data_IF_917261976034
#
_entry.id   IF_917261976034
#
_cell.length_a   1.000
_cell.length_b   1.000
_cell.length_c   1.000
_cell.angle_alpha   90.00
_cell.angle_beta   90.00
_cell.angle_gamma   90.00
#
_symmetry.space_group_name_H-M   'P 1'
#
loop_
_entity.id
_entity.type
_entity.pdbx_description
1 polymer ?
#
# COMPACT_ATOMS: atom_id res chain seq x y z
N UNK A 1 22.80 7.95 -13.10
CA UNK A 1 22.16 9.23 -13.54
C UNK A 1 20.38 9.11 -12.74
N UNK A 2 20.49 10.74 -12.43
CA UNK A 2 18.89 10.57 -11.80
C UNK A 2 17.99 10.77 -12.74
N UNK A 3 17.35 9.18 -12.79
CA UNK A 3 15.96 9.38 -13.42
C UNK A 3 14.92 10.37 -12.75
N UNK A 4 14.59 11.66 -13.86
CA UNK A 4 13.98 12.12 -13.00
C UNK A 4 12.65 11.33 -13.45
N UNK A 5 12.01 11.51 -12.36
CA UNK A 5 10.64 10.88 -12.24
C UNK A 5 9.22 12.00 -13.75
N UNK A 6 9.66 11.54 -14.34
CA UNK A 6 7.80 12.48 -15.39
C UNK A 6 6.87 12.19 -14.44
N UNK A 7 6.04 13.40 -14.64
CA UNK A 7 4.70 13.16 -13.73
C UNK A 7 3.91 12.43 -13.79
N UNK A 8 4.04 11.65 -15.31
CA UNK A 8 3.27 10.34 -15.52
C UNK A 8 3.32 9.10 -14.45
N UNK A 9 4.86 9.05 -14.40
CA UNK A 9 5.39 7.70 -13.31
C UNK A 9 4.96 7.91 -12.24
N UNK A 10 4.84 8.69 -11.46
CA UNK A 10 5.08 8.85 -9.87
C UNK A 10 3.95 8.43 -9.11
N UNK A 11 2.57 8.92 -10.31
CA UNK A 11 1.46 8.22 -10.03
C UNK A 11 1.61 6.34 -9.26
N UNK A 12 2.53 6.07 -10.20
CA UNK A 12 2.54 4.02 -10.32
C UNK A 12 3.80 3.97 -9.30
N UNK A 13 4.07 3.73 -7.71
CA UNK A 13 4.71 3.11 -7.07
C UNK A 13 5.25 1.21 -6.94
N UNK A 14 6.00 1.30 -7.03
CA UNK A 14 6.98 0.22 -7.04
C UNK A 14 7.75 0.05 -5.64
N UNK A 15 7.12 -0.68 -4.65
CA UNK A 15 7.75 -0.45 -3.51
C UNK A 15 9.24 -1.22 -3.19
N UNK A 16 9.15 -2.69 -4.06
CA UNK A 16 10.60 -3.29 -4.13
C UNK A 16 10.64 -3.72 -5.43
N UNK A 17 11.98 -3.50 -5.96
CA UNK A 17 11.96 -4.39 -7.38
C UNK A 17 11.37 -5.75 -7.85
N UNK A 18 10.30 -5.90 -8.61
CA UNK A 18 10.10 -6.64 -9.57
C UNK A 18 10.98 -8.06 -9.52
N UNK A 19 11.13 -9.16 -8.87
CA UNK A 19 11.91 -10.30 -9.29
C UNK A 19 11.57 -11.23 -9.91
N UNK A 20 10.01 -11.35 -10.63
CA UNK A 20 9.69 -12.46 -11.74
C UNK A 20 9.50 -11.73 -13.20
N UNK A 21 10.17 -11.49 -14.11
CA UNK A 21 10.14 -10.75 -14.86
C UNK A 21 9.35 -11.34 -16.08
N UNK A 22 8.62 -12.52 -15.96
CA UNK A 22 8.13 -13.20 -17.01
C UNK A 22 6.19 -12.65 -16.62
N UNK A 23 5.81 -12.57 -15.72
CA UNK A 23 4.90 -12.61 -15.13
C UNK A 23 4.16 -11.23 -14.64
N UNK A 24 4.91 -11.21 -13.10
CA UNK A 24 4.72 -10.23 -11.93
C UNK A 24 5.10 -8.87 -13.36
N UNK A 25 6.15 -8.27 -14.26
CA UNK A 25 6.47 -7.14 -14.37
C UNK A 25 5.64 -7.23 -16.09
N UNK A 26 5.74 -8.46 -16.49
CA UNK A 26 4.17 -8.14 -17.47
C UNK A 26 2.53 -7.24 -17.08
N UNK A 27 2.51 -8.15 -16.12
CA UNK A 27 1.19 -7.49 -15.69
C UNK A 27 1.17 -6.03 -15.01
N UNK A 28 2.15 -6.01 -14.21
CA UNK A 28 2.57 -4.12 -13.78
C UNK A 28 2.89 -3.40 -14.64
N UNK A 29 3.21 -3.73 -16.14
CA UNK A 29 3.23 -3.09 -17.00
C UNK A 29 2.30 -2.39 -17.54
N UNK A 30 1.64 -3.72 -18.16
CA UNK A 30 -0.10 -3.63 -18.64
C UNK A 30 -0.67 -2.41 -17.83
N UNK A 31 -0.96 -2.55 -16.87
CA UNK A 31 -1.61 -1.57 -15.39
C UNK A 31 -0.93 -0.55 -15.63
N UNK A 32 0.20 -0.07 -15.89
CA UNK A 32 1.17 1.06 -15.73
C UNK A 32 0.10 2.18 -17.19
N UNK A 33 0.99 1.07 -18.19
CA UNK A 33 0.16 1.48 -19.66
C UNK A 33 -1.55 1.84 -19.40
N UNK A 34 -2.01 1.05 -19.46
CA UNK A 34 -3.82 1.23 -19.24
C UNK A 34 -3.69 1.95 -18.52
N UNK A 35 -3.41 2.23 -16.92
CA UNK A 35 -4.26 3.28 -16.21
C UNK A 35 -3.48 4.89 -16.14
N UNK A 36 -2.21 4.85 -17.46
CA UNK A 36 -1.23 5.93 -17.61
C UNK A 36 -2.27 7.50 -18.00
N UNK A 37 -3.49 7.42 -18.73
CA UNK A 37 -4.13 8.58 -18.62
C UNK A 37 -5.04 8.46 -17.50
N UNK A 38 -5.43 7.97 -16.62
CA UNK A 38 -6.42 7.67 -16.05
C UNK A 38 -6.15 8.89 -14.52
N UNK A 39 -7.49 8.83 -13.96
CA UNK A 39 -6.91 9.94 -12.43
C UNK A 39 -7.07 8.68 -11.26
N UNK A 40 -5.60 8.21 -11.24
CA UNK A 40 -5.53 7.02 -10.02
C UNK A 40 -4.31 7.49 -9.74
N UNK A 41 -3.94 6.33 -8.52
CA UNK A 41 -2.89 6.09 -7.86
C UNK A 41 -2.42 4.86 -7.63
N UNK A 42 -1.43 3.87 -8.08
CA UNK A 42 -0.98 2.41 -8.02
C UNK A 42 -0.36 2.19 -7.73
N UNK A 43 0.49 0.81 -6.81
CA UNK A 43 1.06 0.56 -6.09
C UNK A 43 1.29 -1.25 -6.67
N UNK A 44 3.15 -1.42 -6.44
CA UNK A 44 2.78 -2.56 -6.83
C UNK A 44 3.77 -3.12 -5.22
N UNK A 45 2.61 -3.70 -4.35
CA UNK A 45 2.71 -4.22 -3.25
C UNK A 45 2.81 -3.30 -2.07
N UNK A 46 1.73 -3.00 -2.25
CA UNK A 46 1.10 -1.68 -0.98
C UNK A 46 1.74 -2.42 0.53
N UNK A 47 2.21 -1.27 1.22
CA UNK A 47 2.40 -1.66 2.19
C UNK A 47 1.88 -1.94 3.49
N UNK A 48 0.87 -2.90 3.67
CA UNK A 48 -0.25 -3.63 4.52
C UNK A 48 0.34 -5.25 4.92
N UNK A 49 0.56 -5.01 6.00
CA UNK A 49 0.98 -6.44 6.65
C UNK A 49 0.44 -6.61 8.11
N UNK A 50 -0.98 -7.51 7.47
CA UNK A 50 -1.91 -7.64 8.79
C UNK A 50 -1.77 -9.23 8.31
N UNK A 51 -1.94 -9.97 9.77
CA UNK A 51 -1.60 -11.30 10.66
C UNK A 51 -2.58 -12.11 10.17
N UNK A 52 -3.19 -12.26 8.86
CA UNK A 52 -4.57 -12.92 8.16
C UNK A 52 -3.23 -14.69 7.73
N UNK A 53 -2.96 -15.18 8.67
CA UNK A 53 -1.63 -16.38 8.77
C UNK A 53 -0.61 -15.70 9.22
N UNK A 54 0.12 -17.30 9.21
CA UNK A 54 1.94 -17.06 9.42
C UNK A 54 2.38 -15.98 8.93
N UNK A 55 2.14 -15.81 7.21
CA UNK A 55 3.09 -14.76 6.71
C UNK A 55 1.81 -13.60 6.40
N UNK A 56 3.08 -12.29 6.70
CA UNK A 56 2.47 -10.96 6.68
C UNK A 56 2.76 -11.04 4.88
N UNK A 57 1.26 -10.78 4.29
CA UNK A 57 1.47 -10.14 2.90
C UNK A 57 0.76 -9.06 2.82
N UNK A 58 1.54 -8.74 1.10
CA UNK A 58 0.77 -7.56 1.00
C UNK A 58 0.06 -7.47 -0.34
N UNK A 59 -0.97 -6.48 -0.64
CA UNK A 59 -1.48 -6.97 -2.03
C UNK A 59 -0.48 -6.73 -2.97
N UNK A 60 -0.19 -7.52 -3.71
CA UNK A 60 0.42 -7.60 -5.59
C UNK A 60 0.27 -6.19 -6.11
N UNK A 61 -0.84 -5.60 -6.34
CA UNK A 61 -1.39 -4.82 -7.30
C UNK A 61 -2.30 -4.14 -6.53
N UNK A 62 -2.23 -2.93 -5.74
CA UNK A 62 -3.23 -1.72 -5.40
C UNK A 62 -3.66 -0.85 -6.41
N UNK A 63 -4.56 -0.39 -6.45
CA UNK A 63 -5.19 0.44 -7.32
C UNK A 63 -6.19 0.76 -7.08
N UNK A 64 -6.06 2.55 -6.61
CA UNK A 64 -7.29 3.28 -6.11
C UNK A 64 -7.02 4.22 -7.39
N UNK A 65 -8.63 4.54 -8.28
CA UNK A 65 -8.84 4.99 -9.59
C UNK A 65 -10.64 5.87 -8.99
N UNK A 66 -10.38 6.76 -9.55
CA UNK A 66 -11.71 8.04 -9.68
C UNK A 66 -13.06 7.46 -10.05
N UNK A 67 -12.88 6.11 -10.63
CA UNK A 67 -14.43 5.41 -11.10
C UNK A 67 -14.18 4.46 -10.55
N UNK A 68 -13.28 3.67 -10.45
CA UNK A 68 -13.50 1.85 -9.82
C UNK A 68 -13.49 1.97 -8.49
N UNK A 69 -13.18 3.07 -7.80
CA UNK A 69 -12.74 3.09 -6.48
C UNK A 69 -11.14 2.24 -5.92
N UNK A 70 -11.21 1.44 -5.34
CA UNK A 70 -10.15 0.57 -4.64
C UNK A 70 -10.01 -0.43 -5.50
N UNK A 71 -9.17 -1.37 -5.93
CA UNK A 71 -9.22 -2.25 -6.60
C UNK A 71 -7.85 -3.05 -6.38
N UNK A 72 -7.88 -4.20 -5.39
CA UNK A 72 -6.37 -4.90 -5.29
C UNK A 72 -6.61 -6.38 -6.07
N UNK A 73 -5.48 -6.39 -6.82
CA UNK A 73 -5.18 -7.49 -7.16
C UNK A 73 -4.29 -8.51 -6.86
N UNK A 74 -4.94 -9.65 -6.41
CA UNK A 74 -3.83 -10.70 -6.03
C UNK A 74 -3.06 -10.85 -7.51
N UNK A 75 -1.95 -11.33 -7.39
CA UNK A 75 -1.05 -11.87 -9.24
C UNK A 75 -0.16 -13.69 -8.77
N UNK A 76 -1.12 -14.38 -9.09
CA UNK A 76 0.01 -15.40 -9.62
C UNK A 76 0.70 -15.82 -11.00
N UNK A 77 1.98 -15.69 -10.61
CA UNK A 77 2.57 -16.39 -11.91
C UNK A 77 2.77 -18.03 -11.76
N UNK A 78 2.38 -18.68 -12.43
CA UNK A 78 1.87 -20.23 -12.60
C UNK A 78 1.15 -20.19 -13.33
N UNK A 79 1.82 -21.53 -13.96
CA UNK A 79 1.01 -21.84 -15.49
C UNK A 79 -0.19 -23.00 -15.06
N UNK A 80 -0.99 -23.28 -16.02
CA UNK A 80 -2.00 -24.23 -15.87
C UNK A 80 -1.85 -25.53 -15.21
N UNK A 81 -0.75 -26.47 -16.10
CA UNK A 81 -0.58 -27.38 -15.38
C UNK A 81 -0.21 -27.73 -13.59
N UNK A 82 0.39 -26.39 -12.91
CA UNK A 82 0.85 -26.37 -11.77
C UNK A 82 -0.63 -26.15 -10.67
N UNK A 83 -1.74 -26.11 -11.32
CA UNK A 83 -3.29 -26.39 -11.37
C UNK A 83 -3.74 -27.63 -10.48
N UNK A 84 -3.85 -28.16 -9.57
CA UNK A 84 -4.09 -29.73 -9.29
C UNK A 84 -5.42 -29.78 -9.60
N UNK A 85 -6.19 -29.01 -8.51
CA UNK A 85 -7.45 -28.48 -8.61
C UNK A 85 -8.06 -27.55 -7.75
N UNK A 86 -9.39 -26.98 -7.98
CA UNK A 86 -10.24 -25.63 -7.16
C UNK A 86 -10.71 -26.32 -6.25
N UNK A 87 -11.22 -26.29 -5.03
CA UNK A 87 -12.65 -26.30 -4.18
C UNK A 87 -12.50 -25.40 -3.60
N UNK A 88 -13.87 -24.91 -4.06
CA UNK A 88 -14.16 -23.71 -3.95
C UNK A 88 -13.06 -22.15 -3.67
N UNK A 89 -12.89 -21.77 -2.68
CA UNK A 89 -11.85 -20.87 -2.74
C UNK A 89 -10.06 -20.75 -2.82
N UNK A 90 -10.11 -22.55 -2.27
CA UNK A 90 -8.71 -22.89 -1.94
C UNK A 90 -8.58 -23.72 -3.39
N UNK A 91 -7.35 -23.27 -3.92
CA UNK A 91 -6.54 -23.91 -5.23
C UNK A 91 -5.44 -25.03 -4.25
N UNK A 92 -5.41 -26.35 -5.24
CA UNK A 92 -4.17 -27.07 -4.76
C UNK A 92 -3.38 -26.74 -5.64
N UNK A 93 -2.21 -26.79 -5.32
CA UNK A 93 -0.80 -26.35 -6.29
C UNK A 93 -0.41 -27.90 -6.38
N UNK A 94 0.21 -28.13 -7.45
CA UNK A 94 1.37 -29.24 -7.84
C UNK A 94 3.16 -28.95 -8.14
N UNK A 95 3.84 -29.61 -7.90
CA UNK A 95 5.37 -28.81 -8.64
C UNK A 95 5.83 -27.37 -8.01
N UNK A 96 5.11 -27.25 -6.95
CA UNK A 96 6.06 -25.78 -6.38
C UNK A 96 5.87 -26.29 -4.79
N UNK A 97 6.43 -25.38 -4.15
CA UNK A 97 6.91 -25.24 -3.08
C UNK A 97 5.79 -25.12 -1.88
N UNK A 98 4.82 -24.34 -2.60
CA UNK A 98 3.29 -24.21 -1.60
C UNK A 98 2.28 -25.20 -2.12
N UNK A 99 1.85 -25.79 -1.60
CA UNK A 99 0.93 -27.05 -2.15
C UNK A 99 -0.63 -26.44 -2.25
N UNK A 100 -0.55 -25.43 -1.56
CA UNK A 100 -1.80 -24.87 -1.19
C UNK A 100 -2.41 -23.30 -1.08
N UNK A 101 -3.07 -22.80 -1.95
CA UNK A 101 -3.09 -20.91 -2.17
C UNK A 101 -5.26 -20.72 -1.94
N UNK A 102 -4.80 -19.64 -1.42
CA UNK A 102 -6.31 -19.11 -1.85
C UNK A 102 -6.14 -17.48 -2.20
N UNK A 103 -5.96 -17.26 -3.28
CA UNK A 103 -5.68 -15.91 -3.92
C UNK A 103 -6.92 -15.24 -4.13
N UNK A 104 -8.06 -15.36 -3.93
CA UNK A 104 -9.32 -14.13 -4.03
C UNK A 104 -9.37 -13.94 -2.64
N UNK A 105 -9.60 -14.74 -1.53
CA UNK A 105 -9.56 -14.71 -0.29
C UNK A 105 -8.75 -13.53 0.18
N UNK A 106 -7.64 -14.25 -0.13
CA UNK A 106 -6.24 -13.02 0.41
C UNK A 106 -6.10 -11.61 -0.49
N UNK A 107 -6.83 -11.50 -1.23
CA UNK A 107 -7.50 -9.97 -2.39
C UNK A 107 -8.32 -9.17 -1.38
N UNK A 108 -9.24 -9.77 -1.02
CA UNK A 108 -10.57 -9.71 -0.36
C UNK A 108 -10.76 -9.19 0.84
N UNK A 109 -9.71 -9.79 1.61
CA UNK A 109 -8.95 -9.60 3.28
C UNK A 109 -8.03 -8.35 3.32
N UNK A 110 -7.65 -8.00 2.07
CA UNK A 110 -6.17 -7.16 1.67
C UNK A 110 -7.82 -5.57 1.40
N UNK A 111 -8.62 -5.55 0.80
CA UNK A 111 -8.98 -4.95 0.27
C UNK A 111 -10.04 -4.15 1.81
N UNK A 112 -10.65 -5.21 2.04
CA UNK A 112 -11.05 -4.77 3.96
C UNK A 112 -10.62 -3.95 4.48
N UNK A 113 -9.68 -4.53 5.11
CA UNK A 113 -8.38 -3.74 5.32
C UNK A 113 -7.81 -2.55 5.08
N UNK A 114 -7.80 -2.25 3.64
CA UNK A 114 -7.67 -1.03 3.04
C UNK A 114 -8.80 0.12 3.21
N UNK A 115 -10.17 -0.60 2.73
CA UNK A 115 -11.47 -0.07 3.39
C UNK A 115 -11.89 0.72 4.76
N UNK A 116 -11.16 0.08 5.47
CA UNK A 116 -11.06 0.20 7.07
C UNK A 116 -10.33 1.51 7.45
N UNK A 117 -9.58 1.76 6.55
CA UNK A 117 -9.05 2.91 6.59
C UNK A 117 -9.71 4.15 6.39
N UNK A 118 -10.62 4.06 5.40
CA UNK A 118 -10.94 5.07 4.64
C UNK A 118 -12.09 5.30 5.40
N UNK A 119 -12.81 4.14 6.41
CA UNK A 119 -13.98 4.04 7.20
C UNK A 119 -13.72 5.13 8.62
N UNK A 120 -12.69 5.07 8.56
CA UNK A 120 -12.30 5.90 10.01
C UNK A 120 -12.29 7.57 9.85
N UNK A 121 -12.53 7.98 8.41
CA UNK A 121 -13.27 9.12 8.28
C UNK A 121 -14.28 9.37 7.73
N UNK A 122 -14.92 10.04 8.86
CA UNK A 122 -16.91 10.15 8.43
C UNK A 122 -17.43 10.77 7.32
N UNK A 123 -16.67 11.49 6.42
CA UNK A 123 -16.75 11.84 5.20
C UNK A 123 -16.75 10.42 3.86
N UNK A 124 -15.95 9.57 4.65
CA UNK A 124 -15.72 8.59 3.37
C UNK A 124 -16.72 7.12 4.09
N UNK A 125 -16.92 7.03 5.15
CA UNK A 125 -17.63 5.74 6.03
C UNK A 125 -18.48 4.96 4.58
N UNK A 126 -18.09 3.95 4.45
CA UNK A 126 -19.05 3.14 3.32
C UNK A 126 -19.66 3.92 1.76
N UNK A 127 -18.52 4.74 1.50
CA UNK A 127 -18.93 5.34 0.17
C UNK A 127 -17.85 4.80 -0.62
N UNK A 128 -16.37 4.32 -0.24
CA UNK A 128 -15.70 4.15 -0.81
C UNK A 128 -16.23 2.14 -1.67
N UNK A 129 -16.16 2.63 -2.78
CA UNK A 129 -16.22 1.40 -3.93
C UNK A 129 -15.37 0.32 -3.61
N UNK A 130 -15.09 -0.99 -3.59
CA UNK A 130 -14.01 -2.16 -3.37
C UNK A 130 -13.94 -3.25 -4.46
N UNK A 131 -12.85 -3.26 -5.19
CA UNK A 131 -13.24 -4.69 -5.74
C UNK A 131 -12.30 -5.55 -5.49
N UNK A 132 -11.98 -6.66 -5.74
CA UNK A 132 -10.65 -8.04 -5.38
C UNK A 132 -10.83 -9.20 -6.50
N UNK A 133 -9.69 -8.94 -7.40
CA UNK A 133 -9.65 -9.49 -8.54
C UNK A 133 -8.51 -10.89 -8.20
N UNK A 134 -8.29 -11.95 -9.07
CA UNK A 134 -6.91 -12.79 -9.04
C UNK A 134 -6.53 -12.32 -10.49
N UNK A 135 -5.29 -12.35 -10.80
CA UNK A 135 -4.27 -12.42 -12.09
C UNK A 135 -3.54 -13.32 -12.09
N UNK A 136 -3.82 -13.87 -13.12
CA UNK A 136 -2.82 -15.27 -14.15
C UNK A 136 -2.10 -14.93 -14.91
N UNK A 137 -0.69 -14.06 -15.14
CA UNK A 137 -0.37 -13.75 -15.98
C UNK A 137 0.59 -14.33 -17.64
N UNK A 138 0.37 -16.19 -16.78
CA UNK A 138 1.08 -17.04 -17.57
C UNK A 138 0.17 -17.75 -18.04
N UNK A 139 -1.49 -17.24 -17.64
CA UNK A 139 -2.48 -18.74 -18.07
C UNK A 139 -3.28 -17.71 -19.10
N UNK A 140 -3.51 -18.30 -20.26
CA UNK A 140 -4.94 -18.54 -21.13
C UNK A 140 -6.29 -18.34 -21.03
N UNK A 141 -6.93 -17.28 -21.14
CA UNK A 141 -8.44 -17.84 -21.49
C UNK A 141 -9.00 -19.54 -21.86
N UNK A 142 -8.29 -19.63 -22.59
CA UNK A 142 -8.57 -20.96 -23.30
C UNK A 142 -7.99 -22.06 -22.56
N UNK A 143 -6.53 -21.86 -22.12
CA UNK A 143 -6.23 -23.09 -20.96
C UNK A 143 -7.33 -23.33 -19.66
N UNK A 144 -8.05 -22.42 -19.15
CA UNK A 144 -8.61 -21.95 -17.93
C UNK A 144 -10.04 -22.74 -18.80
N UNK A 145 -10.92 -23.12 -19.80
CA UNK A 145 -11.85 -23.58 -20.37
C UNK A 145 -11.71 -24.83 -20.63
N UNK A 146 -9.90 -25.27 -20.96
CA UNK A 146 -9.72 -26.46 -20.95
C UNK A 146 -10.01 -27.42 -20.06
N UNK A 147 -9.38 -26.74 -19.31
CA UNK A 147 -9.37 -27.26 -17.74
C UNK A 147 -10.55 -27.76 -17.10
N UNK A 148 -11.74 -26.98 -17.49
CA UNK A 148 -13.15 -27.05 -16.95
C UNK A 148 -13.12 -26.32 -15.71
N UNK A 149 -12.22 -25.64 -15.14
CA UNK A 149 -12.30 -24.37 -14.29
C UNK A 149 -13.18 -23.07 -14.23
N UNK A 150 -13.45 -22.90 -15.41
CA UNK A 150 -14.88 -21.63 -15.77
C UNK A 150 -16.20 -22.07 -15.77
N UNK A 151 -16.49 -24.02 -15.21
CA UNK A 151 -17.31 -24.61 -14.60
C UNK A 151 -17.74 -24.33 -13.32
N UNK A 152 -17.06 -24.22 -12.38
CA UNK A 152 -16.90 -24.33 -11.12
C UNK A 152 -17.67 -23.51 -10.64
N UNK A 153 -18.87 -23.35 -9.74
CA UNK A 153 -19.25 -22.35 -8.81
C UNK A 153 -18.61 -21.21 -8.33
N UNK A 154 -19.24 -20.24 -8.26
CA UNK A 154 -18.26 -18.97 -7.42
C UNK A 154 -17.10 -18.51 -7.93
N UNK A 155 -16.67 -18.31 -9.29
CA UNK A 155 -15.40 -18.10 -9.96
C UNK A 155 -15.16 -16.44 -9.31
N UNK A 156 -14.41 -16.62 -9.20
CA UNK A 156 -13.80 -14.63 -8.62
C UNK A 156 -13.67 -13.78 -10.05
N UNK A 157 -13.75 -12.97 -10.01
CA UNK A 157 -12.86 -12.02 -11.37
C UNK A 157 -11.73 -12.16 -11.60
N UNK A 158 -11.22 -12.63 -12.52
CA UNK A 158 -10.03 -12.65 -13.17
C UNK A 158 -9.74 -12.10 -14.20
N UNK A 159 -8.40 -11.91 -14.40
CA UNK A 159 -7.61 -11.51 -15.56
C UNK A 159 -6.51 -12.65 -16.46
N UNK A 160 -6.70 -12.82 -17.32
CA UNK A 160 -6.07 -14.33 -17.82
C UNK A 160 -4.90 -13.08 -18.77
N UNK A 161 -4.14 -13.91 -19.62
CA UNK A 161 -2.51 -13.58 -20.15
C UNK A 161 -3.29 -12.82 -21.44
N UNK A 162 -3.77 -13.69 -22.03
CA UNK A 162 -4.48 -12.63 -23.25
C UNK A 162 -5.34 -11.32 -22.65
N UNK A 163 -5.70 -11.20 -21.70
CA UNK A 163 -6.32 -9.78 -21.41
C UNK A 163 -5.74 -8.74 -20.82
N UNK A 164 -4.74 -8.76 -20.44
CA UNK A 164 -3.56 -7.74 -20.65
C UNK A 164 -3.33 -6.81 -21.36
N UNK A 165 -4.14 -6.49 -22.76
CA UNK A 165 -4.30 -5.32 -23.43
C UNK A 165 -5.07 -4.26 -22.76
N UNK A 166 -4.92 -3.54 -22.90
CA UNK A 166 -5.63 -1.90 -22.44
C UNK A 166 -7.04 -2.09 -22.59
N UNK A 167 -7.99 -2.11 -23.78
CA UNK A 167 -9.21 -2.20 -23.57
C UNK A 167 -9.98 -3.45 -22.74
N UNK A 168 -9.51 -5.13 -23.54
CA UNK A 168 -9.59 -5.88 -22.08
C UNK A 168 -9.45 -6.17 -20.90
N UNK A 169 -8.14 -5.36 -20.32
CA UNK A 169 -8.19 -5.05 -18.83
C UNK A 169 -9.21 -4.12 -18.26
N UNK A 170 -9.24 -3.09 -18.29
CA UNK A 170 -10.54 -2.10 -18.03
C UNK A 170 -11.84 -3.07 -18.83
N UNK A 171 -12.01 -3.98 -19.08
CA UNK A 171 -13.14 -4.28 -19.24
C UNK A 171 -13.60 -5.03 -18.50
N UNK A 172 -12.75 -6.14 -18.17
CA UNK A 172 -12.19 -7.07 -17.11
C UNK A 172 -12.49 -6.48 -15.50
N UNK A 173 -11.59 -5.28 -15.20
CA UNK A 173 -12.03 -4.67 -14.20
C UNK A 173 -13.98 -4.27 -13.84
N UNK A 174 -14.28 -3.64 -14.57
CA UNK A 174 -15.54 -3.19 -15.04
C UNK A 174 -16.43 -3.98 -14.87
N UNK A 175 -16.52 -5.04 -15.14
CA UNK A 175 -17.34 -6.46 -15.16
C UNK A 175 -17.26 -7.29 -13.71
N UNK A 176 -16.39 -6.94 -13.09
CA UNK A 176 -15.56 -7.70 -11.93
C UNK A 176 -16.86 -7.41 -10.94
N UNK A 177 -17.12 -7.94 -9.77
CA UNK A 177 -18.21 -7.52 -8.96
C UNK A 177 -17.69 -6.85 -7.95
N UNK A 178 -18.60 -5.82 -7.36
CA UNK A 178 -17.83 -5.05 -6.17
C UNK A 178 -18.54 -5.49 -5.00
N UNK A 179 -17.17 -6.06 -4.50
CA UNK A 179 -17.08 -6.75 -3.02
C UNK A 179 -17.77 -5.66 -2.13
N UNK A 180 -17.50 -4.56 -1.83
CA UNK A 180 -17.84 -3.60 -0.83
C UNK A 180 -18.68 -2.45 -1.55
N UNK A 181 -19.76 -2.21 -1.34
CA UNK A 181 -20.46 -1.27 -2.81
C UNK A 181 -20.19 0.35 -1.98
N UNK A 182 -19.99 0.69 -2.55
CA UNK A 182 -19.81 2.54 -2.16
C UNK A 182 -20.47 3.63 -3.05
N UNK A 183 -20.03 4.78 -3.34
CA UNK A 183 -21.08 5.54 -3.68
C UNK A 183 -19.62 6.72 -4.85
N UNK A 184 -20.22 7.36 -5.82
CA UNK A 184 -19.20 7.93 -6.76
C UNK A 184 -18.58 9.14 -5.85
N UNK A 185 -17.53 9.22 -5.03
CA UNK A 185 -17.13 10.05 -4.50
C UNK A 185 -17.55 11.41 -4.71
N UNK A 186 -17.41 12.51 -4.45
CA UNK A 186 -16.93 14.15 -4.84
C UNK A 186 -15.47 13.92 -4.62
N UNK A 187 -15.41 15.23 -5.19
CA UNK A 187 -13.79 15.85 -5.61
C UNK A 187 -13.08 15.58 -4.16
N UNK A 188 -13.62 16.57 -3.38
CA UNK A 188 -13.08 16.49 -1.64
C UNK A 188 -12.70 15.04 -0.97
N UNK A 189 -14.01 14.24 -1.23
CA UNK A 189 -14.15 13.07 -0.69
C UNK A 189 -12.93 11.99 -1.46
N UNK A 190 -12.38 12.26 -2.99
CA UNK A 190 -11.79 11.89 -3.39
C UNK A 190 -9.56 11.86 -3.22
N UNK A 191 -9.52 12.86 -2.74
CA UNK A 191 -8.67 13.74 -2.47
C UNK A 191 -8.06 12.97 -0.93
N UNK A 192 -9.49 12.99 -0.12
CA UNK A 192 -9.30 12.21 1.03
C UNK A 192 -9.15 11.23 0.93
N UNK A 193 -9.49 10.74 0.31
CA UNK A 193 -9.48 9.18 0.00
C UNK A 193 -7.51 8.83 -0.44
N UNK A 194 -7.63 9.18 -1.09
CA UNK A 194 -5.77 9.65 -1.78
C UNK A 194 -5.07 9.75 -0.38
N UNK A 195 -5.64 10.86 0.69
CA UNK A 195 -5.28 11.33 1.37
C UNK A 195 -4.80 9.93 2.98
N UNK A 196 -6.13 8.85 2.87
CA UNK A 196 -5.96 8.29 3.48
C UNK A 196 -4.60 7.22 3.11
N UNK A 197 -4.97 6.74 1.73
CA UNK A 197 -4.33 5.44 1.74
C UNK A 197 -2.73 6.08 1.15
N UNK A 198 -2.37 7.57 1.68
CA UNK A 198 -0.95 8.27 1.34
C UNK A 198 -0.37 7.52 2.66
N UNK A 199 -1.09 7.52 3.69
CA UNK A 199 -1.06 7.35 5.05
C UNK A 199 -0.57 9.05 6.22
N UNK A 200 -1.19 9.82 5.58
CA UNK A 200 -1.29 11.14 5.89
C UNK A 200 -2.09 11.67 7.42
N UNK A 201 -3.08 10.63 7.60
CA UNK A 201 -4.07 10.64 8.64
C UNK A 201 -3.37 10.15 10.12
N UNK A 202 -1.71 9.35 9.84
CA UNK A 202 -0.86 9.51 10.92
C UNK A 202 -0.27 10.57 11.72
N UNK A 203 -0.32 11.88 10.60
CA UNK A 203 0.29 12.75 11.07
C UNK A 203 -0.39 14.16 11.90
N UNK A 204 -1.87 13.46 11.32
CA UNK A 204 -2.98 14.37 12.43
C UNK A 204 -2.74 14.09 13.71
N UNK A 205 -2.40 15.81 14.54
CA UNK A 205 -3.13 16.04 15.95
C UNK A 205 -4.40 15.65 15.95
N UNK A 206 -4.75 15.43 17.30
CA UNK A 206 -6.05 15.14 17.90
C UNK A 206 -7.09 16.18 17.93
N UNK A 207 -7.95 16.85 17.32
CA UNK A 207 -8.68 18.17 17.76
C UNK A 207 -8.83 18.32 18.81
N UNK A 208 -8.04 19.86 19.15
CA UNK A 208 -8.46 20.26 20.45
C UNK A 208 -9.74 20.55 20.64
N UNK A 209 -10.10 21.01 21.93
CA UNK A 209 -10.80 21.48 22.17
C UNK A 209 -11.43 22.65 22.04
N UNK A 210 -12.61 22.94 21.41
CA UNK A 210 -12.79 24.61 20.71
C UNK A 210 -13.18 25.22 22.19
N UNK A 211 -13.19 26.40 22.14
CA UNK A 211 -14.07 27.39 22.53
C UNK A 211 -14.40 28.08 21.46
N UNK A 212 -15.88 28.43 21.56
CA UNK A 212 -16.90 28.44 20.28
C UNK A 212 -16.44 30.29 20.24
N UNK A 213 -15.95 30.66 19.79
CA UNK A 213 -15.42 32.15 19.54
C UNK A 213 -16.34 32.16 18.19
N UNK A 214 -17.28 33.23 18.10
CA UNK A 214 -17.67 34.36 17.70
C UNK A 214 -17.26 34.52 16.20
N UNK A 215 -16.37 34.71 14.96
CA UNK A 215 -16.08 35.53 14.45
C UNK A 215 -14.77 34.34 13.37
N UNK A 216 -14.22 35.36 12.01
CA UNK A 216 -12.65 35.02 11.71
C UNK A 216 -11.87 34.99 13.05
N UNK A 217 -11.33 34.09 13.70
CA UNK A 217 -10.44 33.49 14.49
C UNK A 217 -9.21 33.43 13.85
N UNK A 218 -7.69 33.37 14.29
CA UNK A 218 -6.69 32.36 13.66
C UNK A 218 -6.47 30.93 14.13
N UNK A 219 -7.93 30.84 14.81
CA UNK A 219 -8.04 29.41 14.99
C UNK A 219 -9.11 29.00 13.94
N UNK A 220 -9.51 29.39 13.39
CA UNK A 220 -10.79 29.03 12.67
C UNK A 220 -9.72 29.02 11.22
N UNK A 221 -8.66 29.95 10.82
CA UNK A 221 -8.20 30.19 9.53
C UNK A 221 -7.11 29.04 9.38
N UNK A 222 -6.35 28.44 10.94
CA UNK A 222 -5.46 27.41 11.11
C UNK A 222 -6.09 26.05 10.46
N UNK A 223 -7.60 26.09 10.84
CA UNK A 223 -8.54 24.95 10.69
C UNK A 223 -8.81 24.74 8.80
N UNK A 224 -9.29 25.80 8.73
CA UNK A 224 -9.13 25.63 7.41
C UNK A 224 -8.18 25.19 6.41
N UNK A 225 -6.89 25.35 7.04
CA UNK A 225 -5.90 25.42 6.39
C UNK A 225 -5.59 23.91 6.49
N UNK A 226 -6.09 23.46 7.61
CA UNK A 226 -5.13 21.41 8.07
C UNK A 226 -6.54 20.98 6.89
N UNK A 227 -7.53 21.34 7.19
CA UNK A 227 -8.48 21.07 5.86
C UNK A 227 -8.33 20.53 3.99
N UNK A 228 -7.40 22.05 3.87
CA UNK A 228 -6.94 21.81 2.94
C UNK A 228 -5.25 21.25 2.75
N UNK A 229 -4.81 20.75 3.85
CA UNK A 229 -3.26 19.48 3.47
C UNK A 229 -3.98 18.49 3.45
N UNK A 230 -5.01 18.28 2.75
CA UNK A 230 -5.38 16.51 2.18
C UNK A 230 -4.78 16.49 0.64
N UNK A 231 -4.27 17.34 0.20
CA UNK A 231 -3.74 17.03 -1.04
C UNK A 231 -2.77 16.11 -1.04
N UNK A 232 -2.17 15.15 -1.35
CA UNK A 232 -1.27 13.97 -1.26
C UNK A 232 -0.01 14.64 -2.45
N UNK A 233 1.18 14.95 -1.62
CA UNK A 233 2.04 15.18 -2.57
C UNK A 233 2.54 13.30 -3.22
N UNK A 234 2.92 13.54 -4.80
CA UNK A 234 3.09 11.94 -5.15
C UNK A 234 4.04 11.82 -5.06
N UNK A 235 5.24 12.37 -4.80
CA UNK A 235 6.90 12.59 -4.98
C UNK A 235 7.24 12.11 -3.48
N UNK A 236 6.68 12.80 -2.58
CA UNK A 236 6.44 12.07 -0.76
C UNK A 236 6.17 10.85 -0.78
N UNK A 237 5.09 10.58 -1.22
CA UNK A 237 4.35 9.17 -1.74
C UNK A 237 5.08 8.42 -2.49
N UNK A 238 5.97 8.31 -3.62
CA UNK A 238 6.85 7.63 -4.04
C UNK A 238 7.86 7.47 -3.12
N UNK A 239 8.61 8.13 -2.55
CA UNK A 239 9.93 8.35 -1.89
C UNK A 239 9.59 7.45 -0.57
N UNK A 240 8.40 7.57 0.19
CA UNK A 240 7.86 6.86 1.54
C UNK A 240 8.16 5.29 1.29
N UNK A 241 7.71 4.99 0.13
CA UNK A 241 7.25 3.33 -0.41
C UNK A 241 7.96 2.89 -0.86
N UNK A 242 8.52 3.57 -1.55
CA UNK A 242 9.73 2.59 -2.23
C UNK A 242 11.16 2.19 -1.52
N UNK A 243 11.03 0.51 -1.34
CA UNK A 243 12.61 0.61 -1.05
C UNK A 243 13.78 0.00 -2.21
N UNK A 244 14.38 1.13 -2.12
CA UNK A 244 15.56 0.79 -3.33
C UNK A 244 16.44 0.34 -3.00
N UNK A 245 17.01 -0.27 -4.34
CA UNK A 245 17.81 -1.57 -4.60
C UNK A 245 19.40 -1.02 -4.05
N UNK A 246 19.24 0.28 -3.42
CA UNK A 246 20.92 0.71 -3.52
C UNK A 246 20.84 2.25 -2.47
N UNK A 247 21.86 2.95 -2.49
CA UNK A 247 22.13 4.04 -1.65
C UNK A 247 20.83 5.06 -2.44
N UNK A 248 19.60 5.81 -1.49
CA UNK A 248 19.04 6.93 -1.77
C UNK A 248 19.55 8.22 -1.10
N UNK A 249 19.37 9.10 -1.90
CA UNK A 249 19.52 10.78 -1.39
C UNK A 249 18.28 11.43 -1.70
N UNK A 250 17.48 11.35 -0.02
CA UNK A 250 16.29 12.29 -0.20
C UNK A 250 16.74 13.81 0.00
N UNK A 251 16.23 14.99 -0.72
CA UNK A 251 17.21 16.55 -0.82
C UNK A 251 15.52 16.83 -0.62
N UNK A 252 15.25 17.94 0.32
CA UNK A 252 13.81 18.85 0.19
C UNK A 252 14.06 19.74 1.44
N UNK A 253 13.31 21.14 1.07
CA UNK A 253 13.46 22.35 1.34
C UNK A 253 12.84 22.26 3.54
N UNK A 254 13.39 22.77 3.90
CA UNK A 254 13.27 22.89 5.28
C UNK A 254 11.40 22.60 5.77
N UNK A 255 11.20 21.73 6.50
CA UNK A 255 10.00 21.29 6.76
C UNK A 255 9.37 20.60 5.60
N UNK A 256 9.67 19.64 4.27
CA UNK A 256 9.77 19.36 3.95
C UNK A 256 9.02 17.79 4.23
N UNK A 257 8.92 17.24 5.43
CA UNK A 257 8.68 16.10 6.19
C UNK A 257 9.55 14.68 5.81
N UNK A 258 10.76 15.29 5.06
CA UNK A 258 11.96 13.94 5.68
C UNK A 258 11.80 13.39 6.57
N UNK A 259 12.02 14.30 8.10
CA UNK A 259 12.27 12.86 9.15
C UNK A 259 10.89 11.81 8.82
N UNK A 260 9.97 12.42 8.88
CA UNK A 260 8.66 11.01 8.66
C UNK A 260 8.90 10.73 7.67
N UNK A 261 9.09 10.66 6.39
CA UNK A 261 9.86 9.75 5.28
C UNK A 261 10.86 8.89 5.83
N UNK A 262 11.57 9.64 6.58
CA UNK A 262 12.63 8.27 7.09
C UNK A 262 11.62 7.58 7.59
N UNK A 263 11.22 7.55 8.80
CA UNK A 263 10.29 6.95 9.71
C UNK A 263 9.37 6.17 9.14
N UNK A 264 8.81 6.59 8.21
CA UNK A 264 7.87 5.82 7.12
C UNK A 264 8.52 4.46 6.63
N UNK A 265 9.67 4.65 5.98
CA UNK A 265 10.73 4.02 5.26
C UNK A 265 11.46 2.98 6.44
N UNK A 266 11.25 3.38 7.36
CA UNK A 266 12.29 2.49 8.46
C UNK A 266 11.47 1.46 8.96
N UNK A 267 10.35 1.60 9.39
CA UNK A 267 9.07 0.99 9.42
C UNK A 267 8.19 0.05 8.20
N UNK A 268 8.33 0.46 7.06
CA UNK A 268 7.92 -0.41 6.39
C UNK A 268 9.36 -1.14 6.06
N UNK A 269 10.15 -0.60 5.69
CA UNK A 269 11.25 -2.17 5.45
C UNK A 269 11.37 -3.19 6.64
N UNK A 270 11.32 -2.97 8.05
CA UNK A 270 11.64 -3.18 8.80
C UNK A 270 10.28 -4.77 9.32
N UNK A 271 8.63 -4.43 8.78
CA UNK A 271 8.27 -4.64 8.25
C UNK A 271 7.89 -5.80 7.81
N UNK A 272 8.73 -5.37 5.94
CA UNK A 272 8.35 -6.23 5.12
C UNK A 272 9.60 -7.30 5.07
N UNK A 273 10.49 -7.12 5.52
CA UNK A 273 12.08 -7.74 6.06
C UNK A 273 12.66 -7.92 7.50
N UNK A 274 11.56 -8.82 8.35
CA UNK A 274 11.90 -8.93 9.55
C UNK A 274 13.39 -9.45 9.99
N UNK A 275 13.56 -9.67 9.62
CA UNK A 275 15.91 -10.24 9.55
C UNK A 275 16.33 -9.35 9.34
N UNK A 276 16.09 -8.12 8.65
CA UNK A 276 17.19 -7.09 8.40
C UNK A 276 17.47 -6.02 9.64
N UNK A 277 18.39 -6.11 9.86
CA UNK A 277 19.28 -5.24 10.95
C UNK A 277 19.14 -3.65 10.39
N UNK A 278 17.87 -2.67 11.10
CA UNK A 278 18.08 -1.62 10.30
C UNK A 278 18.14 -0.36 11.47
N UNK A 279 19.40 0.36 11.41
CA UNK A 279 19.44 1.27 12.57
C UNK A 279 19.23 2.88 11.57
N UNK A 280 18.39 3.49 12.53
CA UNK A 280 17.63 4.55 12.35
C UNK A 280 19.00 5.65 13.17
N UNK A 281 19.19 6.74 12.19
CA UNK A 281 20.09 7.66 13.10
C UNK A 281 20.10 9.28 12.75
N UNK A 282 20.12 9.59 13.91
CA UNK A 282 20.36 11.07 14.01
C UNK A 282 21.42 11.97 14.59
N UNK A 283 21.66 12.91 14.45
CA UNK A 283 22.53 13.38 15.39
C UNK A 283 22.04 14.32 16.83
N UNK A 284 20.76 14.23 16.41
CA UNK A 284 20.73 15.52 18.09
C UNK A 284 19.49 14.67 18.99
N UNK A 285 19.83 14.68 20.47
CA UNK A 285 18.83 13.76 21.15
C UNK A 285 17.69 13.99 21.58
N UNK A 286 17.34 15.32 21.55
CA UNK A 286 16.23 15.65 21.36
C UNK A 286 14.84 15.37 20.58
N UNK A 287 15.40 14.51 19.37
CA UNK A 287 14.38 13.69 18.64
C UNK A 287 14.01 12.42 18.74
N UNK A 288 14.47 11.52 20.15
CA UNK A 288 14.49 10.36 20.29
C UNK A 288 12.69 10.52 20.39
N UNK A 289 12.02 11.08 21.39
CA UNK A 289 10.55 11.35 21.25
C UNK A 289 9.99 11.30 20.42
N UNK A 290 10.48 12.00 19.23
CA UNK A 290 9.62 12.52 18.01
C UNK A 290 9.77 11.36 16.84
N UNK A 291 11.37 10.93 17.31
CA UNK A 291 11.19 9.57 16.42
C UNK A 291 10.82 8.15 16.87
N UNK A 292 10.86 8.09 18.11
CA UNK A 292 9.71 6.65 18.44
C UNK A 292 8.55 6.65 18.36
N UNK A 293 8.00 7.90 18.43
CA UNK A 293 6.56 8.39 18.54
C UNK A 293 6.03 8.18 16.92
N UNK A 294 7.21 8.73 15.86
CA UNK A 294 6.97 8.51 14.80
C UNK A 294 6.68 7.58 13.97
N UNK A 295 7.86 6.57 14.84
CA UNK A 295 8.05 5.12 14.15
C UNK A 295 6.92 4.20 14.28
N UNK A 296 6.19 4.20 15.98
CA UNK A 296 5.05 3.22 16.55
C UNK A 296 4.29 4.18 15.66
N UNK A 297 3.71 5.36 15.49
CA UNK A 297 2.61 5.93 14.37
C UNK A 297 2.75 4.62 13.16
N UNK A 298 3.66 4.47 12.64
CA UNK A 298 3.80 4.17 11.34
C UNK A 298 3.70 2.94 11.11
N UNK A 299 4.12 1.96 12.31
CA UNK A 299 4.22 0.67 12.47
C UNK A 299 2.57 0.15 12.61
N UNK A 300 2.31 0.99 13.69
CA UNK A 300 0.71 0.80 14.14
C UNK A 300 0.04 0.89 12.55
N UNK A 301 0.22 1.79 11.84
CA UNK A 301 -0.49 2.07 10.50
C UNK A 301 -0.14 0.28 9.25
N UNK A 302 0.93 0.15 9.26
CA UNK A 302 1.29 -0.40 8.40
C UNK A 302 0.76 -2.35 8.90
N UNK A 303 0.61 -2.42 9.61
CA UNK A 303 0.27 -3.65 10.74
C UNK A 303 -1.06 -4.03 11.43
N UNK A 304 -1.97 -2.73 10.83
CA UNK A 304 -3.48 -2.27 11.06
C UNK A 304 -3.76 -2.20 12.28
N UNK A 305 -2.41 -1.71 13.66
CA UNK A 305 -2.72 -1.76 14.76
C UNK A 305 -2.50 -2.86 15.98
N UNK A 306 -1.57 -3.93 14.70
CA UNK A 306 -1.54 -5.06 15.50
C UNK A 306 -0.34 -5.46 16.27
N UNK A 307 0.82 -3.92 15.82
CA UNK A 307 2.27 -4.22 15.99
C UNK A 307 2.36 -2.75 16.81
N UNK A 308 3.17 -2.76 17.72
CA UNK A 308 3.64 -1.03 18.22
C UNK A 308 4.97 -1.27 18.02
N UNK A 309 5.78 -0.11 18.14
CA UNK A 309 7.49 -0.34 18.05
C UNK A 309 7.63 0.50 19.63
N UNK A 310 8.32 -0.63 20.07
CA UNK A 310 9.48 -0.44 21.52
C UNK A 310 10.60 -0.35 21.11
N UNK A 311 11.45 0.78 21.23
CA UNK A 311 12.79 0.63 21.75
C UNK A 311 13.59 -0.56 22.51
N UNK A 312 12.86 -1.01 23.53
CA UNK A 312 13.46 -1.77 24.29
C UNK A 312 13.45 -3.21 24.26
N UNK A 313 12.75 -3.48 23.31
CA UNK A 313 12.11 -4.86 22.99
C UNK A 313 12.91 -5.45 21.53
N UNK A 314 12.76 -4.49 20.70
CA UNK A 314 12.77 -4.33 19.03
C UNK A 314 14.28 -4.25 18.94
N UNK A 315 14.79 -5.49 18.85
CA UNK A 315 16.55 -6.07 18.46
C UNK A 315 16.69 -5.20 16.94
N UNK A 316 15.86 -5.70 15.99
CA UNK A 316 16.08 -5.41 14.82
C UNK A 316 16.10 -3.79 13.82
N UNK A 317 14.98 -3.34 14.41
CA UNK A 317 15.04 -1.90 14.42
C UNK A 317 15.12 -1.20 15.63
N UNK A 318 16.43 -0.67 15.51
CA UNK A 318 17.00 0.28 16.56
C UNK A 318 17.24 1.54 16.07
N UNK A 319 17.17 2.49 16.81
CA UNK A 319 16.81 3.96 16.57
C UNK A 319 18.48 4.59 17.65
N UNK A 320 19.54 5.03 17.08
CA UNK A 320 20.45 5.38 17.26
C UNK A 320 20.82 6.85 16.94
N UNK A 321 20.84 7.72 18.40
CA UNK A 321 21.78 8.98 18.06
C UNK A 321 23.06 8.98 17.57
N UNK A 322 23.66 9.90 16.80
CA UNK A 322 25.53 9.68 16.48
C UNK A 322 26.24 9.21 17.66
N UNK A 323 26.40 10.22 18.68
CA UNK A 323 27.56 10.06 19.76
C UNK A 323 27.60 8.71 20.76
N UNK A 324 26.28 8.64 20.83
CA UNK A 324 25.93 7.89 22.40
C UNK A 324 26.29 9.23 23.76
N UNK A 325 25.34 8.93 24.65
CA UNK A 325 25.76 9.64 25.72
C UNK A 325 25.79 8.00 27.00
N UNK A 326 26.41 8.86 28.35
CA UNK A 326 26.34 7.79 29.45
C UNK A 326 25.61 6.59 29.56
N UNK A 327 24.25 7.28 29.63
CA UNK A 327 22.99 6.19 29.63
C UNK A 327 22.47 6.32 28.13
N UNK A 328 22.94 5.76 27.11
CA UNK A 328 22.43 5.62 26.02
C UNK A 328 23.58 5.40 25.21
N UNK A 329 23.49 3.87 24.65
CA UNK A 329 24.32 4.15 23.82
C UNK A 329 24.29 4.53 22.01
N UNK A 330 25.42 5.57 21.43
CA UNK A 330 24.96 5.70 19.89
C UNK A 330 25.21 4.82 19.18
N UNK A 331 25.62 4.82 17.85
CA UNK A 331 26.01 4.32 16.72
C UNK A 331 27.21 3.78 17.04
N UNK A 332 28.25 4.89 17.28
CA UNK A 332 29.81 4.83 17.07
C UNK A 332 30.23 5.28 18.32
N UNK A 333 29.82 4.32 19.10
CA UNK A 333 29.86 3.66 20.49
C UNK A 333 30.01 2.66 21.02
#
# INVERSE_FOLDING_TARGET
MAVGIEEQGSKFITTEAIKNQDGEQKIWDAFRSTFADRNCIGYWRYPIFSKAGEIRKEPDILIVDREFGVVVIEVKSINIDQIAAINGQQWQLQNTDTTEINPYQQAEHQLRTLISYSDRETALWRKVNGRAIVALPQITTEQWQQKGFDQLPDIPPMIFQDQLGKVALIEQIQQANIVIPGADLEAKNWELLLSVIGGTPVLRKPPRNQVNTTGKTRSNVIDSLREKLYEIDLQQEHIGKEIPPGPQRIRGIAGSGKTVLLCQKAAHMHLKHPDWDIALVFFTRSLYDLITGLLDQWIKRFSCGEMQYDPKTNSKLRVFHAWGAKEQPGLYR
#
